data_IF_936433727670
#
_entry.id   IF_936433727670
#
_cell.length_a   1.000
_cell.length_b   1.000
_cell.length_c   1.000
_cell.angle_alpha   90.00
_cell.angle_beta   90.00
_cell.angle_gamma   90.00
#
_symmetry.space_group_name_H-M   'P 1'
#
loop_
_entity.id
_entity.type
_entity.pdbx_description
1 polymer ?
#
# COMPACT_ATOMS: atom_id res chain seq x y z
N UNK A 1 -2.52 17.10 27.60
CA UNK A 1 -2.39 15.88 26.23
C UNK A 1 -2.01 16.77 25.02
N UNK A 2 -0.44 16.34 24.25
CA UNK A 2 -0.24 16.25 23.21
C UNK A 2 -0.42 15.44 22.38
N UNK A 3 -1.05 15.61 21.40
CA UNK A 3 -1.54 14.11 20.80
C UNK A 3 -0.57 14.06 19.25
N UNK A 4 0.54 14.49 19.42
CA UNK A 4 0.91 14.28 18.00
C UNK A 4 1.48 12.98 17.87
N UNK A 5 0.35 12.07 16.65
CA UNK A 5 0.20 11.23 16.13
C UNK A 5 0.64 11.35 14.83
N UNK A 6 0.63 12.47 14.15
CA UNK A 6 0.76 12.89 12.65
C UNK A 6 2.38 12.95 12.64
N UNK A 7 3.52 12.86 13.74
CA UNK A 7 4.74 12.74 14.02
C UNK A 7 5.59 11.63 13.64
N UNK A 8 4.71 11.44 13.02
CA UNK A 8 5.94 9.98 11.91
C UNK A 8 6.14 10.01 10.35
N UNK A 9 7.56 9.99 10.26
CA UNK A 9 8.22 10.20 8.74
C UNK A 9 7.05 9.30 8.05
N UNK A 10 5.90 9.88 7.11
CA UNK A 10 5.41 8.75 6.47
C UNK A 10 6.50 8.32 5.63
N UNK A 11 7.32 9.37 4.74
CA UNK A 11 8.81 8.31 3.86
C UNK A 11 9.68 8.58 5.02
N UNK A 12 10.40 7.08 5.16
CA UNK A 12 11.73 6.83 5.83
C UNK A 12 12.62 7.70 4.54
N UNK A 13 13.87 8.12 5.11
CA UNK A 13 15.28 8.83 4.55
C UNK A 13 15.25 7.62 3.20
N UNK A 14 15.34 8.16 2.28
CA UNK A 14 15.34 7.61 1.04
C UNK A 14 16.94 6.26 0.84
N UNK A 15 16.73 5.12 1.32
CA UNK A 15 18.15 4.38 0.92
C UNK A 15 18.53 3.94 -0.08
N UNK A 16 17.88 4.08 -1.51
CA UNK A 16 18.15 3.73 -2.68
C UNK A 16 18.02 4.54 -3.92
N UNK A 17 18.24 4.44 -4.94
CA UNK A 17 18.70 5.21 -6.09
C UNK A 17 17.19 5.05 -6.70
N UNK A 18 15.97 4.44 -6.08
CA UNK A 18 15.05 3.04 -6.67
C UNK A 18 13.92 3.85 -6.03
N UNK A 19 13.93 4.47 -4.45
CA UNK A 19 12.68 4.45 -4.09
C UNK A 19 12.31 5.67 -4.00
N UNK A 20 12.96 6.79 -4.54
CA UNK A 20 11.83 7.64 -4.57
C UNK A 20 10.97 7.20 -5.64
N UNK A 21 11.10 6.52 -6.98
CA UNK A 21 10.34 6.31 -8.27
C UNK A 21 9.34 5.50 -7.63
N UNK A 22 9.84 4.03 -7.01
CA UNK A 22 8.93 3.36 -5.90
C UNK A 22 7.43 3.92 -4.96
N UNK A 23 8.01 4.88 -4.42
CA UNK A 23 6.80 5.92 -3.63
C UNK A 23 6.41 6.69 -4.55
N UNK A 24 6.45 6.50 -5.70
CA UNK A 24 5.68 7.93 -6.48
C UNK A 24 4.77 6.56 -7.24
N UNK A 25 4.79 5.36 -7.47
CA UNK A 25 4.08 4.82 -7.96
C UNK A 25 2.90 4.13 -6.40
N UNK A 26 4.01 4.09 -5.42
CA UNK A 26 2.76 3.17 -4.54
C UNK A 26 1.79 4.61 -4.32
N UNK A 27 2.27 5.81 -4.40
CA UNK A 27 1.16 7.15 -4.21
C UNK A 27 0.10 6.85 -5.30
N UNK A 28 0.79 6.90 -6.34
CA UNK A 28 -0.31 7.06 -7.75
C UNK A 28 -1.22 5.60 -7.63
N UNK A 29 -1.18 4.62 -6.97
CA UNK A 29 -1.85 3.37 -7.01
C UNK A 29 -2.81 3.36 -5.63
N UNK A 30 -2.58 4.25 -4.44
CA UNK A 30 -3.36 4.65 -3.47
C UNK A 30 -4.31 5.82 -3.48
N UNK A 31 -3.55 7.27 -4.31
CA UNK A 31 -4.67 8.07 -4.87
C UNK A 31 -5.84 7.37 -5.78
N UNK A 32 -5.04 6.34 -6.90
CA UNK A 32 -6.08 5.62 -7.48
C UNK A 32 -7.26 4.76 -7.14
N UNK A 33 -6.65 4.01 -5.76
CA UNK A 33 -7.95 3.27 -5.03
C UNK A 33 -8.89 4.23 -4.00
N UNK A 34 -8.27 5.08 -3.16
CA UNK A 34 -8.81 6.14 -3.00
C UNK A 34 -10.24 7.39 -3.65
N UNK A 35 -9.50 7.67 -5.15
CA UNK A 35 -10.33 8.07 -6.34
C UNK A 35 -11.53 7.24 -6.35
N UNK A 36 -11.81 6.03 -6.71
CA UNK A 36 -12.58 5.02 -6.85
C UNK A 36 -13.62 4.61 -5.71
N UNK A 37 -12.67 4.74 -4.44
CA UNK A 37 -13.22 4.46 -3.01
C UNK A 37 -14.03 5.81 -3.00
N UNK A 38 -13.54 6.88 -3.11
CA UNK A 38 -14.53 8.01 -2.62
C UNK A 38 -15.72 8.29 -3.55
N UNK A 39 -15.24 7.66 -4.74
CA UNK A 39 -16.47 8.37 -6.04
C UNK A 39 -17.51 7.17 -5.61
N UNK A 40 -17.61 6.15 -5.56
CA UNK A 40 -18.56 5.38 -5.76
C UNK A 40 -19.17 5.63 -4.41
N UNK A 41 -18.49 5.87 -3.32
CA UNK A 41 -18.81 6.37 -1.53
C UNK A 41 -19.76 7.19 -2.02
N UNK A 42 -19.45 8.69 -2.71
CA UNK A 42 -20.60 9.45 -2.79
C UNK A 42 -21.99 9.66 -3.30
N UNK A 43 -21.27 8.17 -4.62
CA UNK A 43 -22.25 8.08 -5.70
C UNK A 43 -23.58 7.68 -4.77
N UNK A 44 -23.17 6.28 -3.95
CA UNK A 44 -23.82 5.63 -3.19
C UNK A 44 -24.95 6.56 -2.11
N UNK A 45 -23.98 7.62 -1.39
CA UNK A 45 -24.93 8.69 -0.39
C UNK A 45 -25.40 9.38 -1.13
N UNK A 46 -25.07 9.68 -2.32
CA UNK A 46 -26.17 11.06 -3.00
C UNK A 46 -27.60 10.04 -3.03
N UNK A 47 -27.74 8.75 -4.23
CA UNK A 47 -28.62 8.07 -4.40
C UNK A 47 -28.96 7.47 -3.35
N UNK A 48 -28.77 7.50 -2.24
CA UNK A 48 -29.49 7.18 -0.91
C UNK A 48 -30.57 8.20 -0.87
N UNK A 49 -29.88 9.37 -0.18
CA UNK A 49 -30.97 10.43 -0.01
C UNK A 49 -31.36 11.02 -1.33
N UNK A 50 -31.19 10.90 -2.54
CA UNK A 50 -32.29 11.06 -3.45
C UNK A 50 -33.08 10.25 -3.31
N UNK A 51 -33.11 8.80 -3.19
CA UNK A 51 -34.15 8.19 -3.53
C UNK A 51 -35.04 7.15 -2.41
N UNK A 52 -34.53 8.18 -1.80
CA UNK A 52 -34.98 7.61 -0.15
C UNK A 52 -36.89 7.73 -0.37
N UNK A 53 -37.12 6.40 0.75
CA UNK A 53 -38.77 6.15 0.52
C UNK A 53 -39.83 8.14 1.09
N UNK A 54 -40.28 7.98 0.24
CA UNK A 54 -41.28 9.31 0.32
C UNK A 54 -40.43 10.81 -0.74
N UNK A 55 -39.10 10.40 -0.93
CA UNK A 55 -38.92 11.32 -2.28
C UNK A 55 -40.23 11.41 -3.53
N UNK A 56 -39.94 12.70 -3.75
CA UNK A 56 -40.44 13.14 -4.91
C UNK A 56 -39.94 12.77 -6.43
N UNK A 57 -38.89 11.64 -6.67
CA UNK A 57 -37.88 11.35 -7.31
C UNK A 57 -38.66 10.54 -8.57
N UNK A 58 -38.99 11.02 -9.71
CA UNK A 58 -39.86 9.93 -10.67
C UNK A 58 -39.11 8.95 -10.91
N UNK A 59 -39.66 8.02 -10.55
CA UNK A 59 -39.45 6.52 -11.07
C UNK A 59 -40.30 5.77 -12.23
N UNK A 60 -41.25 6.43 -12.97
CA UNK A 60 -41.84 6.25 -14.13
C UNK A 60 -41.06 5.41 -15.63
N UNK A 61 -39.72 5.72 -15.20
CA UNK A 61 -39.08 5.84 -17.02
C UNK A 61 -37.78 5.08 -16.34
N UNK A 62 -37.94 4.07 -15.45
CA UNK A 62 -36.26 3.23 -15.65
C UNK A 62 -35.81 3.24 -16.63
N UNK A 63 -34.41 3.75 -16.39
CA UNK A 63 -33.05 3.26 -17.88
C UNK A 63 -32.68 2.09 -17.03
N UNK A 64 -32.82 0.84 -18.18
CA UNK A 64 -31.72 -0.03 -18.03
C UNK A 64 -31.04 -0.38 -18.65
N UNK A 65 -30.19 0.15 -19.98
CA UNK A 65 -29.55 0.20 -20.51
C UNK A 65 -29.02 1.34 -20.98
N UNK A 66 -27.67 1.78 -20.97
CA UNK A 66 -27.21 2.59 -21.37
C UNK A 66 -26.07 2.24 -22.23
N UNK A 67 -25.71 1.65 -23.40
CA UNK A 67 -24.24 1.34 -24.02
C UNK A 67 -23.41 2.41 -23.59
N UNK A 68 -23.77 3.46 -23.78
CA UNK A 68 -22.33 4.45 -23.40
C UNK A 68 -22.06 4.57 -22.19
N UNK A 69 -23.12 4.61 -21.42
CA UNK A 69 -22.53 4.56 -19.58
C UNK A 69 -21.61 2.96 -19.44
N UNK A 70 -22.05 1.91 -20.12
CA UNK A 70 -21.43 1.12 -20.05
C UNK A 70 -19.87 1.15 -20.21
N UNK A 71 -19.94 1.11 -21.76
CA UNK A 71 -18.57 1.76 -22.62
C UNK A 71 -18.16 2.36 -21.34
N UNK A 72 -17.97 3.71 -21.03
CA UNK A 72 -17.34 4.24 -19.91
C UNK A 72 -16.95 3.75 -18.79
N UNK A 73 -17.94 3.48 -18.44
CA UNK A 73 -17.29 2.85 -16.88
C UNK A 73 -16.38 1.34 -17.05
N UNK A 74 -16.13 0.97 -18.39
CA UNK A 74 -15.35 -0.33 -18.25
C UNK A 74 -14.43 0.47 -18.93
N UNK A 75 -14.42 1.32 -19.43
CA UNK A 75 -13.31 1.46 -20.61
C UNK A 75 -12.31 2.60 -19.76
N UNK A 76 -12.61 3.55 -18.75
CA UNK A 76 -12.13 4.36 -17.87
C UNK A 76 -10.88 3.76 -16.67
N UNK A 77 -11.33 2.73 -16.30
CA UNK A 77 -10.25 1.65 -15.09
C UNK A 77 -9.68 1.02 -15.94
N UNK A 78 -9.83 0.40 -17.11
CA UNK A 78 -9.11 -0.61 -17.92
C UNK A 78 -7.84 0.66 -18.46
N UNK A 79 -8.09 1.58 -18.71
CA UNK A 79 -7.07 2.52 -19.89
C UNK A 79 -6.36 2.69 -18.01
N UNK A 80 -6.77 3.23 -17.29
CA UNK A 80 -5.88 3.70 -15.63
C UNK A 80 -5.22 2.05 -15.59
N UNK A 81 -5.68 0.96 -15.58
CA UNK A 81 -5.00 -0.22 -14.92
C UNK A 81 -3.95 -0.67 -15.62
N UNK A 82 -3.89 -0.30 -17.03
CA UNK A 82 -3.33 -0.70 -18.22
C UNK A 82 -1.62 0.91 -17.76
N UNK A 83 -2.00 1.88 -17.60
CA UNK A 83 -1.51 3.02 -17.43
C UNK A 83 -0.70 2.96 -16.01
N UNK A 84 -0.68 2.05 -15.05
CA UNK A 84 -0.29 1.70 -14.04
C UNK A 84 0.68 0.37 -14.39
N UNK A 85 -0.33 -0.50 -15.00
CA UNK A 85 1.02 -1.81 -15.61
C UNK A 85 1.85 -1.44 -15.95
N UNK A 86 2.26 -0.55 -17.43
CA UNK A 86 3.42 -0.11 -17.88
C UNK A 86 4.32 0.07 -17.03
N UNK A 87 3.99 1.39 -16.26
CA UNK A 87 4.58 1.97 -15.32
C UNK A 87 5.52 1.36 -14.63
N UNK A 88 4.84 0.55 -13.86
CA UNK A 88 5.14 -0.68 -13.29
C UNK A 88 5.95 -1.46 -13.57
N UNK A 89 5.81 -2.03 -14.97
CA UNK A 89 6.67 -2.95 -15.22
C UNK A 89 7.78 -2.49 -15.75
N UNK A 90 8.21 -1.03 -16.82
CA UNK A 90 9.32 -0.45 -16.45
C UNK A 90 9.69 -0.05 -15.55
N UNK A 91 9.41 -0.14 -14.27
CA UNK A 91 10.25 0.29 -13.41
C UNK A 91 10.62 -0.72 -12.26
N UNK A 92 9.77 -2.20 -12.38
CA UNK A 92 10.71 -3.51 -12.76
C UNK A 92 11.99 -3.69 -13.06
N UNK A 93 11.67 -3.75 -14.20
CA UNK A 93 12.49 -3.94 -15.10
C UNK A 93 14.00 -3.10 -15.35
N UNK A 94 13.93 -1.73 -14.35
CA UNK A 94 14.29 -1.03 -14.48
C UNK A 94 15.72 -1.20 -13.72
N UNK A 95 14.98 -1.74 -12.29
CA UNK A 95 15.25 -2.29 -10.58
C UNK A 95 16.23 -3.43 -10.76
N UNK A 96 16.20 -4.50 -12.14
CA UNK A 96 16.29 -5.96 -11.96
C UNK A 96 17.40 -5.86 -12.98
N UNK A 97 17.61 -4.63 -13.52
CA UNK A 97 18.80 -4.29 -14.60
C UNK A 97 19.75 -4.27 -14.02
N UNK A 98 21.03 -5.16 -13.43
CA UNK A 98 22.16 -4.44 -12.45
C UNK A 98 22.83 -3.55 -14.12
N UNK A 99 23.36 -2.40 -13.05
CA UNK A 99 24.49 -2.23 -14.21
C UNK A 99 26.10 -2.46 -14.32
N UNK A 100 26.56 -1.99 -15.47
CA UNK A 100 27.79 -3.14 -16.40
C UNK A 100 28.72 -3.29 -15.45
N UNK A 101 28.79 -2.18 -14.51
CA UNK A 101 29.97 -2.11 -13.36
C UNK A 101 29.74 -2.57 -11.73
N UNK A 102 28.67 -3.62 -11.46
CA UNK A 102 28.09 -3.70 -10.42
C UNK A 102 28.91 -4.57 -9.78
N UNK A 103 28.64 -3.87 -7.97
CA UNK A 103 29.98 -4.54 -7.46
C UNK A 103 29.24 -5.96 -7.10
N UNK A 104 29.50 -7.16 -6.96
CA UNK A 104 29.69 -8.06 -6.32
C UNK A 104 29.50 -8.06 -4.53
N UNK A 105 28.42 -8.12 -4.32
CA UNK A 105 28.68 -8.66 -2.78
C UNK A 105 28.01 -9.89 -1.99
N UNK A 106 29.12 -10.59 -1.79
CA UNK A 106 28.12 -11.91 -0.89
C UNK A 106 27.95 -11.63 0.34
N UNK A 107 26.27 -11.62 0.36
CA UNK A 107 25.83 -11.65 2.15
C UNK A 107 25.56 -12.89 2.39
N UNK A 108 26.26 -13.73 3.42
CA UNK A 108 25.53 -14.63 4.38
C UNK A 108 24.55 -14.39 5.54
N UNK A 109 23.12 -14.52 5.21
CA UNK A 109 22.60 -14.38 6.20
C UNK A 109 22.39 -14.88 7.39
N UNK A 110 23.06 -14.73 8.07
CA UNK A 110 22.72 -15.09 9.31
C UNK A 110 21.78 -15.66 10.46
N UNK A 111 21.43 -15.99 10.69
CA UNK A 111 19.90 -16.92 11.33
C UNK A 111 20.16 -15.76 12.72
N UNK A 112 19.52 -15.07 13.08
CA UNK A 112 19.31 -13.94 14.12
C UNK A 112 19.73 -14.78 15.86
N UNK A 113 20.63 -14.34 16.09
CA UNK A 113 21.06 -14.70 17.14
C UNK A 113 20.54 -13.77 18.84
N UNK A 114 19.13 -14.42 18.64
CA UNK A 114 18.86 -14.09 19.98
C UNK A 114 18.95 -15.00 21.09
N UNK A 115 20.56 -14.40 21.39
CA UNK A 115 20.70 -15.40 22.77
C UNK A 115 20.16 -14.53 23.96
N UNK A 116 19.41 -15.73 24.44
CA UNK A 116 18.73 -15.42 25.28
C UNK A 116 19.69 -15.36 26.98
N UNK A 117 19.38 -14.17 27.40
CA UNK A 117 20.58 -13.86 28.75
C UNK A 117 20.63 -14.75 29.40
N UNK A 118 19.33 -16.14 29.41
CA UNK A 118 19.46 -17.03 30.27
C UNK A 118 21.16 -17.53 30.55
N UNK A 119 21.52 -17.92 29.70
CA UNK A 119 22.90 -18.47 30.27
C UNK A 119 23.74 -17.63 31.09
N UNK A 120 23.54 -16.42 31.27
CA UNK A 120 24.29 -16.01 32.56
C UNK A 120 23.47 -16.24 34.30
N UNK A 121 22.37 -16.20 33.68
CA UNK A 121 21.25 -16.28 35.06
C UNK A 121 21.73 -18.00 35.34
N UNK A 122 21.84 -18.89 34.60
CA UNK A 122 22.07 -20.32 34.92
C UNK A 122 23.24 -20.83 35.97
N UNK A 123 24.26 -19.47 35.03
CA UNK A 123 25.52 -19.52 35.38
C UNK A 123 26.25 -19.02 37.21
N UNK A 124 25.27 -17.97 37.35
CA UNK A 124 25.16 -17.11 38.59
C UNK A 124 24.57 -18.18 39.90
N UNK A 125 23.27 -18.63 39.06
CA UNK A 125 22.69 -20.06 40.33
C UNK A 125 23.46 -21.18 40.51
N UNK A 126 24.15 -21.86 39.98
CA UNK A 126 24.88 -22.89 39.81
C UNK A 126 26.39 -22.67 40.82
N UNK A 127 26.81 -21.10 40.56
CA UNK A 127 28.02 -20.59 41.31
C UNK A 127 27.34 -20.56 42.94
N UNK A 128 26.02 -19.71 43.00
CA UNK A 128 25.38 -19.92 44.36
C UNK A 128 25.26 -20.80 44.78
N UNK A 129 24.40 -21.99 44.62
CA UNK A 129 24.05 -23.58 45.06
C UNK A 129 25.58 -24.27 45.73
N UNK A 130 26.69 -24.07 44.92
CA UNK A 130 27.93 -24.27 45.29
C UNK A 130 28.76 -23.92 46.29
N UNK A 131 28.07 -22.33 46.97
CA UNK A 131 29.05 -22.05 47.83
C UNK A 131 28.37 -21.61 49.54
N UNK A 132 27.33 -22.74 49.62
CA UNK A 132 26.60 -22.66 50.64
C UNK A 132 26.40 -24.66 51.07
#
# INVERSE_FOLDING_TARGET
MNWNLFNYPMNPPSASNFAAEHDALFYAIVGQALFFGLLTFALIVIFAFKYKKGSKADRSSPVYENARMEFWWVLVPTILGLATFFWSTKLFVDMRTPPKDAKEIFVVGKQWDVARSTSKRRAREQHSARSG
#
